data_IF_391504498440
#
_entry.id   IF_391504498440
#
_cell.length_a   1.000
_cell.length_b   1.000
_cell.length_c   1.000
_cell.angle_alpha   90.00
_cell.angle_beta   90.00
_cell.angle_gamma   90.00
#
_symmetry.space_group_name_H-M   'P 1'
#
loop_
_entity.id
_entity.type
_entity.pdbx_description
1 polymer ?
#
# COMPACT_ATOMS: atom_id res chain seq x y z
N UNK A 1 -12.29 15.73 19.54
CA UNK A 1 -13.40 17.05 18.80
C UNK A 1 -13.84 16.54 17.61
N UNK A 2 -14.65 16.73 16.92
CA UNK A 2 -14.68 15.80 15.43
C UNK A 2 -14.60 17.44 14.85
N UNK A 3 -13.60 17.69 13.53
CA UNK A 3 -13.66 18.54 12.83
C UNK A 3 -14.04 18.45 11.15
N UNK A 4 -14.93 18.84 10.59
CA UNK A 4 -15.63 19.00 9.67
C UNK A 4 -14.83 19.54 8.31
N UNK A 5 -14.91 18.94 7.26
CA UNK A 5 -14.26 19.21 6.10
C UNK A 5 -14.92 18.43 4.77
N UNK A 6 -15.09 19.33 3.76
CA UNK A 6 -15.37 18.44 2.18
C UNK A 6 -14.03 18.08 1.32
N UNK A 7 -14.47 17.02 0.93
CA UNK A 7 -13.85 16.20 0.72
C UNK A 7 -13.94 16.08 -0.83
N UNK A 8 -13.00 16.29 -2.23
CA UNK A 8 -13.49 15.89 -3.37
C UNK A 8 -12.02 14.94 -4.27
N UNK A 9 -12.88 14.07 -4.95
CA UNK A 9 -12.02 12.89 -5.43
C UNK A 9 -11.52 13.84 -6.79
N UNK A 10 -10.18 14.70 -7.46
CA UNK A 10 -9.61 15.38 -8.26
C UNK A 10 -9.25 13.88 -9.63
N UNK A 11 -8.86 13.06 -9.21
CA UNK A 11 -8.45 12.31 -9.93
C UNK A 11 -9.06 10.96 -9.63
N UNK A 12 -9.19 9.25 -10.25
CA UNK A 12 -8.91 7.92 -9.56
C UNK A 12 -8.63 7.48 -10.87
N UNK A 13 -7.17 6.68 -10.30
CA UNK A 13 -6.49 5.78 -11.88
C UNK A 13 -6.76 4.19 -11.06
N UNK A 14 -7.15 3.03 -11.51
CA UNK A 14 -6.76 1.77 -11.30
C UNK A 14 -5.61 1.80 -12.24
N UNK A 15 -4.34 0.86 -10.76
CA UNK A 15 -3.03 0.25 -11.03
C UNK A 15 -3.03 -0.99 -10.91
N UNK A 16 -2.09 -1.49 -11.58
CA UNK A 16 -1.49 -3.00 -11.40
C UNK A 16 -0.06 -3.35 -11.46
N UNK A 17 0.56 -1.80 -11.10
CA UNK A 17 2.16 -1.48 -11.18
C UNK A 17 2.29 0.02 -9.67
N UNK A 18 3.14 -0.24 -9.24
CA UNK A 18 3.43 0.75 -8.20
C UNK A 18 4.93 1.38 -9.05
N UNK A 19 5.08 2.46 -9.52
CA UNK A 19 6.42 2.96 -9.55
C UNK A 19 7.74 3.47 -9.01
N UNK A 20 8.58 2.62 -9.29
CA UNK A 20 9.65 2.44 -8.79
C UNK A 20 9.46 1.43 -7.46
N UNK A 21 8.63 0.65 -7.28
CA UNK A 21 8.43 -0.42 -6.07
C UNK A 21 9.73 -1.37 -6.16
N UNK A 22 10.77 -1.09 -7.16
CA UNK A 22 11.19 -2.28 -7.64
C UNK A 22 12.48 -1.65 -7.98
N UNK A 23 13.65 -1.43 -7.29
CA UNK A 23 14.94 -0.55 -7.86
C UNK A 23 16.20 -1.35 -7.95
N UNK A 24 17.03 -0.92 -8.83
CA UNK A 24 18.02 -1.63 -9.35
C UNK A 24 18.82 -2.61 -8.31
N UNK A 25 19.50 -1.94 -6.97
CA UNK A 25 19.66 -2.49 -6.10
C UNK A 25 18.61 -4.21 -5.53
N UNK A 26 17.34 -3.92 -5.47
CA UNK A 26 16.48 -4.96 -5.44
C UNK A 26 16.61 -5.95 -6.79
N UNK A 27 17.11 -5.70 -8.01
CA UNK A 27 17.04 -6.64 -8.79
C UNK A 27 18.66 -7.16 -8.84
N UNK A 28 19.73 -6.29 -8.02
CA UNK A 28 20.63 -7.46 -8.27
C UNK A 28 20.59 -8.46 -7.18
N UNK A 29 20.19 -7.99 -5.31
CA UNK A 29 19.90 -9.11 -4.48
C UNK A 29 18.99 -9.88 -5.02
N UNK A 30 18.16 -9.86 -6.21
CA UNK A 30 17.15 -11.09 -6.42
C UNK A 30 18.25 -11.86 -7.44
N UNK A 31 18.90 -11.74 -8.28
CA UNK A 31 19.86 -12.13 -9.08
C UNK A 31 21.13 -12.65 -8.45
N UNK A 32 21.87 -12.23 -7.48
CA UNK A 32 22.58 -13.21 -6.66
C UNK A 32 21.97 -14.15 -5.59
N UNK A 33 20.87 -13.99 -5.31
CA UNK A 33 20.24 -15.09 -4.88
C UNK A 33 20.12 -16.34 -5.74
N UNK A 34 19.98 -15.91 -7.04
CA UNK A 34 20.19 -16.82 -8.19
C UNK A 34 21.41 -17.43 -8.92
N UNK A 35 22.54 -17.31 -7.60
CA UNK A 35 24.13 -17.77 -8.15
C UNK A 35 24.27 -16.84 -9.00
N UNK A 36 23.83 -15.66 -9.51
CA UNK A 36 24.44 -14.64 -10.47
C UNK A 36 25.71 -13.64 -9.94
N UNK A 37 26.97 -13.64 -10.44
CA UNK A 37 28.28 -13.34 -9.94
C UNK A 37 27.90 -11.65 -9.85
N UNK A 38 28.52 -10.91 -8.59
CA UNK A 38 28.84 -8.87 -8.84
C UNK A 38 29.30 -8.79 -10.38
N UNK A 39 30.47 -9.71 -10.99
CA UNK A 39 31.00 -9.56 -12.12
C UNK A 39 30.00 -9.19 -13.17
N UNK A 40 29.05 -10.01 -13.24
CA UNK A 40 27.94 -10.15 -14.30
C UNK A 40 27.33 -9.26 -14.50
N UNK A 41 26.77 -8.72 -13.09
CA UNK A 41 26.23 -7.34 -12.19
C UNK A 41 26.49 -5.84 -12.99
N UNK A 42 27.93 -6.21 -12.72
CA UNK A 42 28.39 -4.73 -12.39
C UNK A 42 28.27 -3.79 -14.04
N UNK A 43 27.90 -2.77 -13.88
CA UNK A 43 27.56 -1.37 -15.17
C UNK A 43 26.25 -2.04 -15.67
N UNK A 44 25.60 -3.09 -15.76
CA UNK A 44 24.20 -2.96 -16.20
C UNK A 44 23.45 -1.80 -15.81
N UNK A 45 22.47 -1.15 -16.58
CA UNK A 45 21.47 -0.08 -16.00
C UNK A 45 20.04 -0.96 -15.49
N UNK A 46 19.32 -0.08 -14.72
CA UNK A 46 18.25 -0.63 -14.50
C UNK A 46 17.32 -1.59 -14.79
N UNK A 47 17.12 -1.27 -16.13
CA UNK A 47 16.57 -1.93 -17.01
C UNK A 47 16.75 -3.08 -17.89
N UNK A 48 18.22 -3.00 -18.18
CA UNK A 48 18.88 -4.49 -18.16
C UNK A 48 19.09 -5.56 -17.05
N UNK A 49 19.56 -4.83 -15.67
CA UNK A 49 18.76 -5.83 -14.16
C UNK A 49 17.63 -6.45 -14.45
N UNK A 50 16.45 -5.40 -14.71
CA UNK A 50 14.66 -5.77 -14.55
C UNK A 50 14.20 -6.55 -15.44
N UNK A 51 14.90 -6.58 -16.83
CA UNK A 51 14.85 -7.70 -17.85
C UNK A 51 15.71 -9.29 -17.78
N UNK A 52 16.98 -9.17 -17.00
CA UNK A 52 17.44 -9.83 -16.89
C UNK A 52 16.86 -10.69 -15.65
N UNK A 53 16.30 -10.03 -14.08
CA UNK A 53 15.84 -11.10 -13.52
C UNK A 53 14.25 -11.35 -13.75
N UNK A 54 13.91 -10.93 -14.76
CA UNK A 54 12.79 -11.42 -15.39
C UNK A 54 12.50 -12.50 -16.04
N UNK A 55 13.59 -13.01 -16.65
CA UNK A 55 13.91 -14.29 -17.40
C UNK A 55 14.61 -15.15 -16.24
N UNK A 56 15.48 -14.65 -15.33
CA UNK A 56 15.97 -15.57 -14.55
C UNK A 56 15.13 -16.57 -13.34
N UNK A 57 14.15 -15.59 -13.20
CA UNK A 57 12.61 -15.85 -12.51
C UNK A 57 12.03 -17.03 -13.08
N UNK A 58 11.75 -17.00 -14.44
CA UNK A 58 11.25 -17.39 -15.44
C UNK A 58 11.83 -18.56 -16.08
N UNK A 59 13.17 -18.94 -15.30
CA UNK A 59 13.22 -20.36 -15.59
C UNK A 59 13.62 -21.17 -14.05
N UNK A 60 12.80 -20.55 -13.40
CA UNK A 60 12.58 -21.67 -11.88
C UNK A 60 11.20 -22.10 -11.81
N UNK A 61 10.53 -23.05 -10.85
CA UNK A 61 9.49 -22.95 -10.76
C UNK A 61 8.61 -21.95 -10.39
N UNK A 62 6.78 -21.80 -10.60
CA UNK A 62 6.70 -20.01 -10.30
C UNK A 62 6.44 -20.11 -8.79
N UNK A 63 6.27 -21.08 -7.79
CA UNK A 63 6.52 -21.00 -6.58
C UNK A 63 7.77 -20.99 -5.97
N UNK A 64 9.08 -21.03 -6.55
CA UNK A 64 10.63 -21.20 -6.09
C UNK A 64 10.36 -19.52 -6.54
N UNK A 65 10.36 -19.00 -7.40
CA UNK A 65 10.12 -17.44 -7.63
C UNK A 65 9.74 -17.32 -7.00
N UNK A 66 8.30 -16.91 -6.59
CA UNK A 66 7.55 -16.42 -5.38
C UNK A 66 8.40 -16.26 -4.02
N UNK A 67 9.03 -17.31 -3.82
CA UNK A 67 9.56 -17.99 -2.24
C UNK A 67 10.63 -17.00 -2.42
N UNK A 68 11.70 -16.94 -3.33
CA UNK A 68 12.80 -16.03 -3.50
C UNK A 68 12.76 -14.63 -3.33
N UNK A 69 11.38 -14.12 -4.41
CA UNK A 69 11.01 -12.82 -3.87
C UNK A 69 10.42 -12.50 -2.19
N UNK A 70 9.65 -13.13 -1.52
CA UNK A 70 9.20 -13.20 -1.03
C UNK A 70 10.27 -13.37 0.52
N UNK A 71 11.78 -14.15 0.42
CA UNK A 71 12.58 -13.62 0.75
C UNK A 71 13.33 -12.72 1.06
N UNK A 72 13.64 -11.96 -0.15
CA UNK A 72 14.26 -10.67 -0.32
C UNK A 72 13.48 -9.53 0.52
N UNK A 73 12.02 -9.56 0.22
CA UNK A 73 10.93 -8.53 0.82
C UNK A 73 10.96 -8.48 2.19
N UNK A 74 10.72 -9.56 2.81
CA UNK A 74 10.62 -9.79 4.11
C UNK A 74 11.85 -10.17 5.15
N UNK A 75 12.79 -10.71 4.42
CA UNK A 75 14.14 -10.63 4.63
C UNK A 75 13.63 -11.93 6.28
N UNK A 76 14.39 -11.39 7.40
CA UNK A 76 14.35 -12.16 8.82
C UNK A 76 12.46 -11.77 9.62
N UNK A 77 11.70 -10.79 8.81
CA UNK A 77 10.88 -10.82 9.83
C UNK A 77 9.29 -12.11 9.67
N UNK A 78 10.22 -13.44 8.46
CA UNK A 78 9.02 -14.33 8.52
C UNK A 78 9.70 -15.57 8.56
N UNK A 79 9.30 -16.84 9.17
CA UNK A 79 10.30 -17.70 8.97
C UNK A 79 10.11 -18.51 7.45
N UNK A 80 10.86 -19.26 7.06
CA UNK A 80 11.03 -19.91 6.17
C UNK A 80 9.93 -20.94 5.80
N UNK A 81 9.55 -21.55 6.72
CA UNK A 81 8.21 -22.15 6.88
C UNK A 81 6.75 -21.28 6.03
N UNK A 82 6.89 -20.11 6.72
CA UNK A 82 5.92 -18.95 6.46
C UNK A 82 6.19 -18.37 4.85
N UNK A 83 7.11 -17.99 4.29
CA UNK A 83 7.52 -17.80 3.39
C UNK A 83 7.31 -19.32 1.82
N UNK A 84 7.25 -20.16 2.58
CA UNK A 84 7.29 -21.47 1.63
C UNK A 84 5.74 -21.52 1.57
N UNK A 85 5.25 -21.43 3.09
CA UNK A 85 3.52 -21.43 2.71
C UNK A 85 3.09 -20.35 2.03
N UNK A 86 2.90 -19.02 2.03
CA UNK A 86 2.80 -17.83 1.44
C UNK A 86 2.92 -18.15 -0.27
N UNK A 87 4.08 -18.59 -0.54
CA UNK A 87 4.89 -18.81 -2.00
C UNK A 87 3.60 -19.55 -3.02
N UNK A 88 3.37 -20.50 -2.08
CA UNK A 88 2.27 -21.46 -2.90
C UNK A 88 0.91 -21.01 -3.03
N UNK A 89 0.63 -19.96 -1.88
CA UNK A 89 -1.08 -19.37 -2.02
C UNK A 89 -0.87 -18.54 -2.40
N UNK A 90 0.14 -18.01 -3.50
CA UNK A 90 0.09 -16.75 -4.42
C UNK A 90 -0.29 -17.09 -5.82
N UNK A 91 -0.60 -18.60 -5.62
CA UNK A 91 -0.54 -18.78 -6.82
C UNK A 91 -2.22 -18.95 -7.31
N UNK A 92 -3.07 -19.23 -5.87
CA UNK A 92 -4.55 -19.45 -6.38
C UNK A 92 -5.61 -18.03 -5.49
N UNK A 93 -4.36 -17.09 -4.74
CA UNK A 93 -5.12 -16.11 -3.82
C UNK A 93 -5.24 -14.49 -4.85
N UNK A 94 -5.70 -13.68 -4.08
CA UNK A 94 -5.37 -12.39 -4.21
C UNK A 94 -4.75 -11.81 -2.68
N UNK A 95 -3.52 -12.22 -2.42
CA UNK A 95 -2.77 -12.11 -1.02
C UNK A 95 -2.91 -10.69 -0.48
N UNK A 96 -2.39 -9.96 -1.50
CA UNK A 96 -3.03 -8.32 -1.80
C UNK A 96 -4.19 -7.69 -0.48
N UNK A 97 -5.22 -8.62 -1.04
CA UNK A 97 -6.54 -8.36 -0.24
C UNK A 97 -6.94 -8.92 0.87
N UNK A 98 -6.40 -10.34 0.72
CA UNK A 98 -7.27 -11.77 1.75
C UNK A 98 -6.06 -11.78 2.78
N UNK A 99 -4.81 -11.22 2.58
CA UNK A 99 -3.63 -11.78 4.00
C UNK A 99 -4.13 -10.77 4.92
N UNK A 100 -4.33 -12.07 6.13
CA UNK A 100 -4.86 -11.74 7.19
C UNK A 100 -4.07 -10.31 8.00
N UNK A 101 -3.07 -9.67 7.54
CA UNK A 101 -2.64 -8.78 8.02
C UNK A 101 -2.19 -7.77 6.96
N UNK A 102 -2.96 -6.34 6.71
CA UNK A 102 -2.58 -5.45 5.70
C UNK A 102 -1.18 -5.38 5.80
N UNK A 103 -0.41 -5.06 6.79
CA UNK A 103 0.76 -4.42 6.59
C UNK A 103 1.69 -5.05 5.63
N UNK A 104 1.64 -6.62 5.05
CA UNK A 104 1.67 -7.07 3.90
C UNK A 104 1.25 -6.73 2.72
N UNK A 105 0.37 -6.28 2.50
CA UNK A 105 -0.46 -6.06 1.42
C UNK A 105 0.19 -5.05 0.46
N UNK A 106 0.61 -4.29 0.65
CA UNK A 106 2.13 -3.47 -0.52
C UNK A 106 2.62 -3.75 -0.97
N UNK A 107 3.73 -4.75 0.12
CA UNK A 107 4.70 -5.92 -0.08
C UNK A 107 4.10 -6.55 -1.59
N UNK A 108 3.01 -7.35 -1.15
CA UNK A 108 2.32 -8.32 -1.52
C UNK A 108 2.22 -8.20 -3.32
N UNK A 109 1.14 -7.10 -2.81
CA UNK A 109 1.25 -6.57 -4.84
C UNK A 109 2.46 -6.03 -5.26
N UNK A 110 3.26 -5.96 -4.67
CA UNK A 110 4.12 -5.46 -5.65
C UNK A 110 5.27 -6.74 -6.40
N UNK A 111 5.32 -8.01 -5.38
CA UNK A 111 5.62 -9.34 -5.80
C UNK A 111 4.91 -9.91 -6.86
N UNK A 112 3.28 -9.63 -7.01
CA UNK A 112 2.66 -10.07 -7.83
C UNK A 112 2.60 -9.30 -9.31
N UNK A 113 2.79 -8.06 -9.27
CA UNK A 113 3.29 -7.73 -10.22
C UNK A 113 4.69 -8.47 -10.85
N UNK A 114 5.50 -8.24 -10.58
CA UNK A 114 7.25 -8.74 -10.77
C UNK A 114 6.79 -10.02 -10.89
N UNK A 115 6.39 -11.21 -10.41
CA UNK A 115 6.01 -12.39 -10.87
C UNK A 115 5.16 -12.82 -12.29
N UNK A 116 4.03 -11.39 -12.18
CA UNK A 116 3.40 -11.94 -13.46
C UNK A 116 3.88 -11.34 -14.22
N UNK A 117 4.67 -10.05 -14.71
CA UNK A 117 5.42 -10.29 -15.88
C UNK A 117 6.77 -11.60 -15.99
N UNK A 118 7.00 -11.49 -15.16
CA UNK A 118 7.91 -12.73 -15.64
C UNK A 118 7.12 -14.58 -16.04
N UNK A 119 6.16 -13.96 -15.52
CA UNK A 119 5.37 -15.63 -15.57
C UNK A 119 3.90 -15.62 -17.07
N UNK A 120 4.01 -14.22 -17.59
CA UNK A 120 2.78 -14.16 -18.36
C UNK A 120 1.74 -14.32 -18.14
N UNK A 121 1.19 -14.00 -16.65
CA UNK A 121 -0.07 -14.08 -16.54
C UNK A 121 -0.32 -15.12 -15.98
N UNK A 122 0.50 -16.09 -15.13
CA UNK A 122 0.27 -17.13 -14.59
C UNK A 122 0.00 -16.83 -13.09
N UNK A 123 0.69 -15.58 -12.48
CA UNK A 123 -0.10 -14.47 -11.32
C UNK A 123 -1.52 -14.03 -11.88
N UNK A 124 -2.08 -13.77 -10.35
CA UNK A 124 -3.59 -12.68 -10.76
C UNK A 124 -2.63 -11.36 -10.85
N UNK A 125 -3.33 -10.55 -12.20
CA UNK A 125 -3.11 -9.46 -11.80
C UNK A 125 -3.22 -8.34 -10.89
N UNK A 126 -2.85 -7.94 -9.82
CA UNK A 126 -2.81 -7.00 -9.02
C UNK A 126 -3.23 -5.76 -8.87
N UNK A 127 -4.15 -5.27 -8.21
CA UNK A 127 -5.59 -4.41 -8.10
C UNK A 127 -5.38 -3.16 -7.01
N UNK A 128 -4.68 -2.31 -7.72
CA UNK A 128 -4.75 -0.67 -6.81
C UNK A 128 -5.42 0.22 -7.56
N UNK A 129 -5.27 1.03 -6.75
CA UNK A 129 -5.76 2.22 -6.59
C UNK A 129 -4.59 3.93 -6.93
N UNK A 130 -4.41 4.77 -7.92
CA UNK A 130 -3.83 5.70 -7.41
C UNK A 130 -4.55 7.31 -7.75
N UNK A 131 -5.12 7.69 -7.01
CA UNK A 131 -6.17 9.15 -7.22
C UNK A 131 -5.03 10.02 -6.11
N UNK A 132 -6.00 11.62 -6.51
CA UNK A 132 -6.05 12.47 -5.64
C UNK A 132 -6.79 13.01 -5.22
N UNK A 133 -6.74 13.34 -3.80
CA UNK A 133 -7.61 14.35 -3.34
C UNK A 133 -7.59 15.25 -2.93
N UNK A 134 -8.69 16.01 -2.39
CA UNK A 134 -8.48 17.72 -1.91
C UNK A 134 -9.87 17.51 -1.08
N UNK A 135 -9.08 18.44 -0.05
CA UNK A 135 -9.72 18.23 1.55
C UNK A 135 -9.53 19.96 1.77
N UNK A 136 -10.84 20.50 1.86
CA UNK A 136 -11.60 21.78 2.15
C UNK A 136 -11.59 21.83 3.98
N UNK A 137 -11.15 23.31 4.43
CA UNK A 137 -11.91 23.18 5.78
C UNK A 137 -12.06 25.14 5.80
N UNK A 138 -12.86 25.79 6.62
CA UNK A 138 -13.47 26.93 6.52
C UNK A 138 -12.35 27.66 7.38
N UNK A 139 -11.49 26.98 8.50
CA UNK A 139 -10.82 27.44 9.36
C UNK A 139 -9.36 26.46 9.29
N UNK A 140 -8.49 27.18 9.37
CA UNK A 140 -6.68 26.73 9.22
C UNK A 140 -6.73 25.90 10.50
N UNK A 141 -7.15 25.91 11.59
CA UNK A 141 -7.10 25.37 13.06
C UNK A 141 -7.55 24.14 12.50
N UNK A 142 -8.79 23.81 11.66
CA UNK A 142 -9.22 22.12 11.46
C UNK A 142 -8.40 21.17 11.34
N UNK A 143 -6.93 21.94 10.49
CA UNK A 143 -5.58 21.10 9.75
C UNK A 143 -5.26 20.31 11.16
N UNK A 144 -4.96 21.11 11.91
CA UNK A 144 -4.10 20.63 13.23
C UNK A 144 -4.19 19.19 13.56
N UNK A 145 -5.50 18.72 13.30
CA UNK A 145 -5.56 17.05 13.34
C UNK A 145 -4.28 16.08 12.68
N UNK A 146 -3.63 17.14 11.83
CA UNK A 146 -3.09 15.90 11.11
C UNK A 146 -1.70 15.91 11.00
N UNK A 147 -1.25 16.66 12.38
CA UNK A 147 0.20 16.71 12.27
C UNK A 147 0.42 15.78 13.22
N UNK A 148 -0.12 15.10 14.18
CA UNK A 148 0.21 13.99 14.73
C UNK A 148 -0.32 12.65 14.45
N UNK A 149 -1.24 12.55 13.28
CA UNK A 149 -2.11 11.18 13.02
C UNK A 149 -2.27 11.28 11.35
N UNK A 150 -1.62 11.57 10.59
CA UNK A 150 -2.26 11.99 9.06
C UNK A 150 -2.63 11.08 8.20
N UNK A 151 -2.30 9.45 8.65
CA UNK A 151 -3.26 8.33 8.01
C UNK A 151 -4.05 8.26 8.38
N UNK A 152 -4.22 8.20 9.56
CA UNK A 152 -5.71 7.70 10.53
C UNK A 152 -6.61 8.75 9.94
N UNK A 153 -6.67 10.26 10.01
CA UNK A 153 -7.12 11.18 9.50
C UNK A 153 -7.41 11.39 8.16
N UNK A 154 -6.78 10.78 7.34
CA UNK A 154 -7.09 10.87 6.13
C UNK A 154 -8.05 9.76 5.83
N UNK A 155 -7.75 8.49 6.37
CA UNK A 155 -8.38 7.46 6.06
C UNK A 155 -9.80 7.48 6.77
N UNK A 156 -9.65 8.06 7.97
CA UNK A 156 -11.18 8.76 8.45
C UNK A 156 -12.36 9.44 7.30
N UNK A 157 -11.47 10.21 6.86
CA UNK A 157 -12.13 11.34 6.20
C UNK A 157 -12.60 10.92 4.64
N UNK A 158 -11.86 9.65 4.45
CA UNK A 158 -12.50 9.10 2.98
C UNK A 158 -13.62 7.93 3.26
N UNK A 159 -13.52 7.52 4.18
CA UNK A 159 -14.13 6.19 5.23
C UNK A 159 -15.73 7.05 5.01
N UNK A 160 -16.01 8.35 5.56
CA UNK A 160 -17.04 8.77 5.04
C UNK A 160 -17.49 8.88 3.56
N UNK A 161 -16.86 9.15 3.03
CA UNK A 161 -17.42 8.90 1.17
C UNK A 161 -17.46 7.48 0.33
N UNK A 162 -17.01 6.59 1.41
CA UNK A 162 -17.40 5.04 1.25
C UNK A 162 -19.37 4.35 1.60
N UNK A 163 -19.74 3.60 1.15
CA UNK A 163 -20.87 2.82 1.79
C UNK A 163 -20.34 2.23 3.09
N UNK A 164 -21.59 2.49 4.01
CA UNK A 164 -21.67 1.08 5.36
C UNK A 164 -20.89 -0.31 4.97
N UNK A 165 -21.52 -0.39 3.47
CA UNK A 165 -20.74 -1.66 3.95
C UNK A 165 -19.74 -2.28 3.03
N UNK A 166 -18.71 -0.81 2.71
CA UNK A 166 -17.26 -1.14 2.12
C UNK A 166 -16.66 -1.66 3.06
N UNK A 167 -15.87 -2.74 2.51
CA UNK A 167 -14.51 -3.18 2.81
C UNK A 167 -14.18 -2.51 4.09
N UNK A 168 -13.82 -1.49 4.20
CA UNK A 168 -12.69 -0.57 5.45
C UNK A 168 -13.60 -0.11 5.89
N UNK A 169 -15.07 -0.12 5.90
CA UNK A 169 -16.43 0.42 6.96
C UNK A 169 -16.60 -1.02 8.00
N UNK A 170 -16.58 -1.85 7.16
CA UNK A 170 -17.13 -3.29 8.25
C UNK A 170 -15.86 -3.66 8.82
N UNK A 171 -14.69 -3.41 8.13
CA UNK A 171 -13.52 -4.26 9.16
C UNK A 171 -12.89 -3.28 10.37
N UNK A 172 -13.34 -1.94 10.12
CA UNK A 172 -12.48 -1.02 10.85
C UNK A 172 -13.32 0.25 11.36
N UNK A 173 -14.71 -0.12 11.54
CA UNK A 173 -15.84 0.35 11.81
C UNK A 173 -15.49 1.08 13.50
N UNK A 174 -14.79 0.36 14.04
CA UNK A 174 -14.46 0.91 15.68
C UNK A 174 -12.97 1.59 15.44
N UNK A 175 -12.21 1.49 15.04
CA UNK A 175 -11.19 2.12 15.06
C UNK A 175 -11.26 3.10 14.35
N UNK A 176 -12.55 3.31 13.29
CA UNK A 176 -12.72 5.14 12.58
C UNK A 176 -13.20 5.99 13.37
N UNK A 177 -14.20 5.38 14.50
CA UNK A 177 -14.48 6.45 15.12
C UNK A 177 -13.74 6.32 16.77
N UNK A 178 -13.14 5.41 16.95
CA UNK A 178 -12.49 4.89 18.09
C UNK A 178 -11.01 6.04 18.12
N UNK A 179 -10.64 5.91 19.45
CA UNK A 179 -9.69 7.26 19.88
C UNK A 179 -7.98 6.86 19.21
N UNK A 180 -7.57 5.41 18.42
CA UNK A 180 -6.40 5.32 17.86
C UNK A 180 -6.42 4.02 16.75
N UNK A 181 -5.91 4.63 15.54
CA UNK A 181 -5.99 4.12 14.25
C UNK A 181 -4.53 3.61 13.74
N UNK A 182 -3.82 3.04 14.55
CA UNK A 182 -2.47 3.08 13.57
C UNK A 182 -2.59 1.83 12.56
N UNK A 183 -3.17 1.06 12.14
CA UNK A 183 -3.20 0.14 11.07
C UNK A 183 -3.60 0.85 9.53
N UNK A 184 -4.12 2.40 9.90
CA UNK A 184 -4.24 3.49 8.51
C UNK A 184 -3.14 3.01 8.00
N UNK A 185 -1.54 3.32 8.13
CA UNK A 185 -0.66 3.11 7.65
C UNK A 185 -0.18 2.22 6.51
N UNK A 186 -1.46 1.27 7.20
CA UNK A 186 -1.07 -0.11 6.16
C UNK A 186 -2.52 -0.13 5.02
N UNK A 187 -3.37 0.24 5.18
CA UNK A 187 -4.35 1.21 4.05
C UNK A 187 -3.79 1.98 2.76
N UNK A 188 -3.28 3.02 3.53
CA UNK A 188 -2.65 3.96 2.64
C UNK A 188 -1.57 3.49 2.55
N UNK A 189 -0.81 2.86 1.37
CA UNK A 189 0.38 2.41 0.76
C UNK A 189 1.20 3.47 0.70
N UNK A 190 0.55 4.52 -0.44
CA UNK A 190 1.75 5.72 -0.87
C UNK A 190 0.90 7.13 -0.33
N UNK A 191 1.02 7.25 0.84
CA UNK A 191 0.64 9.15 1.20
C UNK A 191 1.35 10.80 0.51
N UNK A 192 1.21 10.90 -0.17
CA UNK A 192 2.51 12.29 -0.47
C UNK A 192 1.07 13.41 -0.58
N UNK A 193 1.71 14.19 -0.41
CA UNK A 193 1.41 15.73 -0.17
C UNK A 193 1.92 16.53 -1.27
N UNK A 194 0.68 16.85 -2.12
CA UNK A 194 0.80 17.77 -3.36
C UNK A 194 0.87 19.27 -3.23
N UNK A 195 -0.01 19.99 -2.45
CA UNK A 195 -0.34 21.20 -1.64
C UNK A 195 -1.01 21.05 -0.48
N UNK A 196 -0.76 22.36 -0.11
CA UNK A 196 -0.59 22.90 1.18
C UNK A 196 -1.04 24.11 1.79
N UNK A 197 -2.23 25.10 1.38
CA UNK A 197 -3.01 25.99 1.96
C UNK A 197 -3.61 26.18 3.38
N UNK A 198 -3.96 27.93 3.52
CA UNK A 198 -4.49 27.96 4.75
C UNK A 198 -5.76 27.18 4.88
N UNK A 199 -6.88 26.74 4.03
CA UNK A 199 -7.52 26.24 3.91
C UNK A 199 -8.37 25.20 3.14
N UNK A 200 -7.15 25.18 2.50
CA UNK A 200 -6.87 23.40 1.65
C UNK A 200 -5.41 22.62 1.61
N UNK A 201 -5.76 21.04 1.66
CA UNK A 201 -5.25 19.84 1.28
C UNK A 201 -4.98 19.04 0.41
N UNK A 202 -3.68 18.92 -0.67
CA UNK A 202 -4.11 17.88 -1.71
C UNK A 202 -3.26 16.96 -1.23
N UNK A 203 -3.20 15.69 -1.52
CA UNK A 203 -2.73 14.36 -1.16
C UNK A 203 -3.06 13.57 -3.01
N UNK A 204 -1.75 13.04 -2.96
CA UNK A 204 -1.73 11.92 -3.77
C UNK A 204 -1.71 10.79 -3.08
N UNK A 205 -2.43 9.85 -3.08
CA UNK A 205 -2.68 8.56 -2.49
C UNK A 205 -2.81 7.30 -3.36
N UNK A 206 -1.81 6.00 -3.02
CA UNK A 206 -1.71 4.75 -3.52
C UNK A 206 -2.26 3.68 -2.79
N UNK A 207 -2.73 2.83 -3.28
CA UNK A 207 -3.78 1.74 -1.91
C UNK A 207 -4.38 1.18 -2.45
N UNK A 208 -4.86 0.22 -2.16
CA UNK A 208 -5.60 -1.33 -2.96
C UNK A 208 -6.80 -1.04 -3.08
N UNK A 209 -7.18 -1.23 -4.42
CA UNK A 209 -8.67 -1.21 -4.66
C UNK A 209 -9.61 -1.59 -4.07
N UNK A 210 -9.45 -3.04 -2.95
CA UNK A 210 -10.15 -3.55 -1.75
C UNK A 210 -10.79 -2.28 -0.85
N UNK A 211 -9.95 -1.19 -0.57
CA UNK A 211 -10.12 -0.29 0.25
C UNK A 211 -11.18 0.94 -0.54
N UNK A 212 -10.65 1.07 -1.11
CA UNK A 212 -10.53 2.59 -2.34
C UNK A 212 -11.70 2.72 -3.31
N UNK A 213 -11.65 1.38 -3.88
CA UNK A 213 -12.32 1.37 -5.63
C UNK A 213 -13.71 1.69 -6.06
N UNK A 214 -14.76 2.02 -4.39
CA UNK A 214 -15.99 2.39 -4.77
C UNK A 214 -16.07 4.02 -4.83
N UNK A 215 -14.36 5.08 -4.43
CA UNK A 215 -14.38 5.84 -4.58
C UNK A 215 -14.42 6.67 -6.26
N UNK A 216 -14.54 5.65 -7.25
CA UNK A 216 -14.01 6.26 -8.58
C UNK A 216 -14.89 7.41 -8.88
N UNK A 217 -16.36 7.09 -8.67
CA UNK A 217 -17.35 7.66 -8.88
C UNK A 217 -18.44 8.72 -7.69
N UNK A 218 -17.71 8.89 -6.99
CA UNK A 218 -18.38 9.54 -5.32
C UNK A 218 -18.02 11.44 -5.47
N UNK A 219 -19.05 11.57 -5.64
CA UNK A 219 -18.94 13.09 -6.04
C UNK A 219 -18.37 13.87 -4.45
N UNK A 220 -18.06 15.47 -3.93
CA UNK A 220 -17.87 15.96 -3.37
C UNK A 220 -18.96 15.76 -2.05
N UNK A 221 -18.03 15.23 -1.17
CA UNK A 221 -19.10 14.54 0.42
C UNK A 221 -18.53 15.91 1.13
N UNK A 222 -19.26 16.03 2.36
CA UNK A 222 -18.80 16.34 3.90
C UNK A 222 -18.34 15.26 4.87
N UNK A 223 -17.11 15.29 5.25
CA UNK A 223 -16.64 14.18 6.28
C UNK A 223 -15.91 14.90 7.63
N UNK A 224 -16.27 14.23 8.67
CA UNK A 224 -15.74 14.37 9.95
C UNK A 224 -14.20 13.58 10.22
N UNK A 225 -13.43 14.20 10.48
CA UNK A 225 -12.35 13.40 11.51
C UNK A 225 -11.60 14.23 12.53
N UNK A 226 -11.43 13.48 13.15
CA UNK A 226 -10.28 13.34 14.44
C UNK A 226 -8.57 13.08 14.33
N UNK A 227 -7.51 13.53 15.29
CA UNK A 227 -6.71 12.89 15.42
C UNK A 227 -6.71 11.97 16.88
N UNK A 228 -5.81 10.76 16.17
CA UNK A 228 -5.58 9.81 17.73
C UNK A 228 -5.06 10.87 18.25
N UNK A 229 -5.44 9.65 19.74
CA UNK A 229 -4.99 10.58 21.00
C UNK A 229 -3.73 9.99 21.44
N UNK A 230 -2.90 10.39 21.85
CA UNK A 230 -1.63 10.25 22.28
C UNK A 230 -1.56 9.71 23.65
N UNK A 231 -0.99 8.36 23.43
CA UNK A 231 -0.90 7.00 24.84
C UNK A 231 -0.73 8.19 25.41
N UNK A 232 -0.84 8.82 26.87
CA UNK A 232 -0.23 9.34 28.06
C UNK A 232 0.92 7.90 28.34
N UNK A 233 1.57 8.22 28.56
CA UNK A 233 2.65 7.42 29.14
C UNK A 233 2.10 6.98 30.62
N UNK A 234 1.49 6.01 30.97
CA UNK A 234 1.54 5.41 32.01
C UNK A 234 2.76 5.27 33.15
N UNK A 235 3.59 6.57 33.61
CA UNK A 235 4.50 6.69 34.30
C UNK A 235 4.42 5.60 35.43
N UNK A 236 5.25 4.19 34.93
CA UNK A 236 5.29 3.07 35.90
C UNK A 236 6.09 3.80 37.05
N UNK A 237 5.21 4.02 37.76
CA UNK A 237 6.04 4.40 39.73
C UNK A 237 6.56 3.32 40.37
#
# INVERSE_FOLDING_TARGET
>A
MNNEFNVEILSFLKISEIENAWTADDYKALLSMIDMGEDELGGMSESELKEMCLMSLNDLEAHESAKLLLAHIFKDEITAGKIDQISHQMLEKNLWEVHADPAYHMSLFNAYELLRKAYNGTFTEPTGVKFTIKISADKKESFDIFDGSLHAVIVRLLANGLKKSAILNRLFEEKIIGESFPEAKNILWILKELSTTDNERQYEITSSYLWFGELEDVTPFDADAHADREEEDQETK
#
